data_IF_986159143349
#
_entry.id   IF_986159143349
#
_cell.length_a   1.000
_cell.length_b   1.000
_cell.length_c   1.000
_cell.angle_alpha   90.00
_cell.angle_beta   90.00
_cell.angle_gamma   90.00
#
_symmetry.space_group_name_H-M   'P 1'
#
loop_
_entity.id
_entity.type
_entity.pdbx_description
1 polymer ?
#
# COMPACT_ATOMS: atom_id res chain seq x y z
N UNK A 1 -11.99 3.34 20.74
CA UNK A 1 -11.92 2.94 19.78
C UNK A 1 -11.47 4.68 19.09
N UNK A 2 -10.19 4.23 18.80
CA UNK A 2 -9.26 5.29 18.16
C UNK A 2 -9.36 4.97 16.41
N UNK A 3 -10.03 6.07 15.82
CA UNK A 3 -9.75 6.49 14.69
C UNK A 3 -8.50 6.76 14.67
N UNK A 4 -7.36 6.15 13.91
CA UNK A 4 -6.27 7.08 13.82
C UNK A 4 -5.87 7.50 12.43
N UNK A 5 -6.37 9.24 12.62
CA UNK A 5 -5.85 9.91 11.67
C UNK A 5 -4.68 9.69 10.87
N UNK A 6 -4.26 9.97 9.81
CA UNK A 6 -3.14 9.69 9.63
C UNK A 6 -2.20 10.86 10.27
N UNK A 7 -0.99 10.65 10.36
CA UNK A 7 -0.19 12.01 11.32
C UNK A 7 -0.29 13.12 10.28
N UNK A 8 -0.17 14.18 11.14
CA UNK A 8 -1.01 15.43 10.51
C UNK A 8 -0.03 16.12 9.53
N UNK A 9 1.37 15.62 9.52
CA UNK A 9 2.45 15.42 8.56
C UNK A 9 2.70 14.69 7.36
N UNK A 10 1.55 13.88 7.33
CA UNK A 10 1.57 12.86 6.13
C UNK A 10 1.16 13.49 4.91
N UNK A 11 2.19 14.33 4.19
CA UNK A 11 1.93 14.57 3.07
C UNK A 11 1.31 13.68 1.73
N UNK A 12 -0.18 13.71 1.32
CA UNK A 12 -0.38 12.93 0.12
C UNK A 12 0.14 13.47 -1.04
N UNK A 13 0.83 12.75 -2.01
CA UNK A 13 1.99 13.35 -3.45
C UNK A 13 0.28 13.79 -3.74
N UNK A 14 0.12 14.64 -4.94
CA UNK A 14 -0.92 15.58 -5.65
C UNK A 14 -1.23 14.52 -6.65
N UNK A 15 0.12 13.63 -7.21
CA UNK A 15 0.50 12.95 -8.74
C UNK A 15 -0.36 11.68 -8.12
N UNK A 16 -0.65 11.20 -7.11
CA UNK A 16 -1.48 10.11 -6.54
C UNK A 16 -2.97 10.45 -7.07
N UNK A 17 -3.87 11.56 -6.38
CA UNK A 17 -4.81 11.85 -6.59
C UNK A 17 -4.98 11.98 -7.65
N UNK A 18 -4.18 13.13 -8.56
CA UNK A 18 -4.44 12.42 -10.16
C UNK A 18 -4.40 11.36 -10.75
N UNK A 19 -3.54 10.27 -10.21
CA UNK A 19 -4.09 9.04 -10.90
C UNK A 19 -5.13 8.18 -10.87
N UNK A 20 -5.28 8.95 -9.23
CA UNK A 20 -6.89 7.77 -8.85
C UNK A 20 -8.23 8.47 -9.25
N UNK A 21 -7.91 9.29 -9.71
CA UNK A 21 -9.12 10.04 -10.61
C UNK A 21 -8.83 9.73 -12.02
N UNK A 22 -7.76 8.85 -12.67
CA UNK A 22 -7.44 8.61 -13.86
C UNK A 22 -8.56 7.08 -14.05
N UNK A 23 -8.54 6.40 -12.86
CA UNK A 23 -9.09 5.07 -12.50
C UNK A 23 -10.70 4.78 -12.39
N UNK A 24 -11.18 6.39 -12.11
CA UNK A 24 -12.77 6.18 -11.82
C UNK A 24 -14.20 5.40 -12.80
N UNK A 25 -13.32 5.12 -14.09
CA UNK A 25 -13.74 4.63 -15.37
C UNK A 25 -13.62 3.16 -15.30
N UNK A 26 -12.59 2.69 -14.61
CA UNK A 26 -11.63 1.68 -15.15
C UNK A 26 -11.92 0.58 -13.84
N UNK A 27 -12.66 1.14 -12.84
CA UNK A 27 -12.54 -0.14 -11.58
C UNK A 27 -14.12 -0.10 -10.80
N UNK A 28 -14.27 -1.46 -11.25
CA UNK A 28 -15.81 -1.97 -11.24
C UNK A 28 -15.99 -2.32 -9.64
N UNK A 29 -15.24 -2.14 -8.78
CA UNK A 29 -15.20 -2.16 -7.54
C UNK A 29 -14.57 -1.10 -6.49
N UNK A 30 -15.73 -0.38 -5.93
CA UNK A 30 -15.38 0.53 -4.80
C UNK A 30 -13.96 0.20 -4.01
N UNK A 31 -13.94 -0.86 -3.27
CA UNK A 31 -13.12 -0.88 -2.37
C UNK A 31 -11.74 -1.50 -3.13
N UNK A 32 -11.59 -1.75 -4.09
CA UNK A 32 -10.28 -2.08 -5.65
C UNK A 32 -9.13 -1.86 -4.79
N UNK A 33 -8.84 -0.37 -4.26
CA UNK A 33 -8.01 -0.21 -3.29
C UNK A 33 -7.50 -0.93 -1.84
N UNK A 34 -8.46 -1.62 -0.96
CA UNK A 34 -8.50 -2.46 0.19
C UNK A 34 -8.25 -3.24 -0.12
N UNK A 35 -8.64 -3.94 -1.34
CA UNK A 35 -8.06 -4.91 -2.18
C UNK A 35 -6.56 -5.41 -2.03
N UNK A 36 -6.01 -4.17 -2.81
CA UNK A 36 -4.62 -3.95 -2.61
C UNK A 36 -3.67 -4.15 -1.66
N UNK A 37 -4.69 -3.41 -0.73
CA UNK A 37 -3.39 -3.30 0.58
C UNK A 37 -3.58 -4.56 1.44
N UNK A 38 -4.77 -5.37 1.44
CA UNK A 38 -5.12 -6.94 1.96
C UNK A 38 -4.47 -7.65 0.90
N UNK A 39 -3.76 -7.43 -0.25
CA UNK A 39 -2.92 -8.56 -1.07
C UNK A 39 -1.67 -7.92 -0.36
N UNK A 40 -1.32 -7.01 -0.37
CA UNK A 40 0.20 -6.42 0.22
C UNK A 40 0.26 -7.02 1.53
N UNK A 41 -0.34 -6.72 2.72
CA UNK A 41 -0.05 -7.40 3.44
C UNK A 41 -0.14 -8.71 3.99
N UNK A 42 -0.97 -9.68 3.52
CA UNK A 42 -1.62 -11.13 3.07
C UNK A 42 -0.08 -11.46 2.65
N UNK A 43 0.57 -10.86 1.94
CA UNK A 43 1.65 -11.30 1.47
C UNK A 43 3.38 -11.20 1.92
N UNK A 44 2.98 -10.05 3.00
CA UNK A 44 3.68 -9.71 3.99
C UNK A 44 4.01 -10.87 4.89
N UNK A 45 2.50 -11.20 5.05
CA UNK A 45 2.35 -12.29 6.69
C UNK A 45 2.58 -13.99 6.21
N UNK A 46 2.81 -13.84 4.76
CA UNK A 46 2.84 -15.20 4.42
C UNK A 46 4.30 -15.31 4.02
N UNK A 47 5.10 -14.30 3.43
CA UNK A 47 6.96 -14.85 3.29
C UNK A 47 7.96 -14.23 4.01
N UNK A 48 7.14 -13.46 4.99
CA UNK A 48 7.41 -13.17 6.34
C UNK A 48 8.86 -11.69 5.90
N UNK A 49 9.83 -11.96 4.89
CA UNK A 49 10.73 -11.25 4.58
C UNK A 49 10.72 -10.91 2.95
N UNK A 50 9.82 -9.46 2.82
CA UNK A 50 10.20 -9.02 1.49
C UNK A 50 11.68 -8.11 1.01
N UNK A 51 12.30 -8.78 -0.21
CA UNK A 51 13.71 -7.76 -0.03
C UNK A 51 13.26 -7.04 -0.80
N UNK A 52 13.75 -5.52 -0.30
CA UNK A 52 14.30 -4.69 -0.71
C UNK A 52 15.40 -4.15 -2.11
N UNK A 53 15.51 -3.02 -3.02
CA UNK A 53 15.82 -2.89 -4.53
C UNK A 53 17.23 -2.07 -3.68
N UNK A 54 18.17 -0.88 -4.85
CA UNK A 54 19.10 -0.30 -4.20
C UNK A 54 18.74 1.05 -3.60
N UNK A 55 17.25 1.29 -4.14
CA UNK A 55 16.64 2.70 -3.42
C UNK A 55 15.53 2.34 -2.68
N UNK A 56 15.53 0.78 -1.68
CA UNK A 56 15.33 0.73 -0.25
C UNK A 56 13.70 0.87 -0.68
N UNK A 57 13.46 0.64 -1.82
CA UNK A 57 11.67 0.26 -2.06
C UNK A 57 11.50 -1.37 -2.39
N UNK A 58 10.26 -2.06 -1.88
CA UNK A 58 10.25 -3.40 -1.88
C UNK A 58 10.38 -3.69 -4.01
N UNK A 59 11.49 -4.83 -4.20
CA UNK A 59 12.00 -5.35 -5.38
C UNK A 59 10.61 -5.74 -6.18
N UNK A 60 11.21 -5.03 -7.02
CA UNK A 60 10.28 -5.39 -8.02
C UNK A 60 9.41 -6.83 -8.53
N UNK A 61 10.08 -8.04 -7.88
CA UNK A 61 9.74 -9.34 -7.95
C UNK A 61 8.22 -9.28 -6.98
N UNK A 62 8.24 -8.59 -6.06
CA UNK A 62 7.99 -8.78 -5.40
C UNK A 62 5.75 -8.02 -5.88
N UNK A 63 6.08 -6.76 -6.32
CA UNK A 63 5.14 -5.99 -6.89
C UNK A 63 4.33 -6.78 -8.87
N UNK A 64 5.24 -7.45 -9.42
CA UNK A 64 5.14 -8.13 -10.10
C UNK A 64 4.35 -9.25 -9.74
N UNK A 65 4.55 -10.36 -8.92
CA UNK A 65 3.37 -10.91 -8.34
C UNK A 65 1.99 -10.47 -7.27
N UNK A 66 2.13 -8.93 -7.47
CA UNK A 66 0.49 -8.29 -6.81
C UNK A 66 -0.20 -8.06 -8.31
N UNK A 67 0.65 -7.36 -9.34
CA UNK A 67 0.16 -7.26 -10.45
C UNK A 67 -0.57 -8.53 -11.15
N UNK A 68 -0.35 -9.51 -11.25
CA UNK A 68 -0.16 -10.96 -11.55
C UNK A 68 -1.38 -11.36 -10.75
N UNK A 69 -2.19 -11.15 -10.02
CA UNK A 69 -2.82 -11.09 -9.05
C UNK A 69 -4.26 -10.77 -8.88
N UNK A 70 -4.03 -8.89 -8.55
CA UNK A 70 -4.94 -7.73 -9.03
C UNK A 70 -5.18 -7.38 -10.66
N UNK A 71 -4.35 -8.58 -11.55
CA UNK A 71 -4.67 -8.33 -13.00
C UNK A 71 -4.45 -6.76 -13.64
N UNK A 72 -3.73 -6.27 -12.78
CA UNK A 72 -3.17 -4.69 -13.62
C UNK A 72 -1.41 -4.90 -13.95
N UNK A 73 -1.13 -4.10 -14.93
CA UNK A 73 -0.26 -3.75 -15.14
C UNK A 73 0.58 -2.30 -15.11
N UNK A 74 0.64 -1.87 -13.93
CA UNK A 74 1.68 -0.57 -13.58
C UNK A 74 2.88 -0.84 -14.31
N UNK A 75 3.54 -1.73 -14.19
CA UNK A 75 5.23 -2.04 -14.49
C UNK A 75 5.65 -2.04 -15.47
N UNK A 76 6.74 -1.46 -15.98
CA UNK A 76 6.75 -1.66 -17.57
C UNK A 76 8.71 -2.07 -17.34
N UNK A 77 9.10 -2.20 -18.96
CA UNK A 77 10.99 -1.72 -19.20
C UNK A 77 11.15 -0.51 -18.39
N UNK A 78 10.50 0.58 -18.91
CA UNK A 78 11.18 1.69 -18.32
C UNK A 78 10.60 2.03 -16.82
N UNK A 79 9.46 1.76 -16.36
CA UNK A 79 9.00 1.96 -14.90
C UNK A 79 9.12 1.33 -13.92
N UNK A 80 10.24 1.38 -12.95
CA UNK A 80 10.76 0.93 -11.68
C UNK A 80 9.47 1.04 -10.42
N UNK A 81 9.75 0.49 -9.22
CA UNK A 81 8.69 0.51 -8.77
C UNK A 81 8.61 2.09 -7.72
N UNK A 82 9.95 2.17 -7.90
CA UNK A 82 10.01 3.66 -7.19
C UNK A 82 8.96 5.12 -8.29
N UNK A 83 8.81 4.39 -9.11
CA UNK A 83 8.07 5.17 -10.19
C UNK A 83 6.73 5.15 -10.39
N UNK A 84 6.12 4.54 -9.84
CA UNK A 84 4.57 3.69 -9.65
C UNK A 84 3.95 4.49 -8.15
N UNK A 85 3.09 5.44 -8.43
CA UNK A 85 2.74 6.59 -7.81
C UNK A 85 1.35 5.29 -6.50
N UNK A 86 0.72 4.35 -7.36
CA UNK A 86 0.19 3.78 -5.90
C UNK A 86 1.11 2.73 -5.07
N UNK A 87 2.33 2.61 -5.63
CA UNK A 87 3.18 1.15 -4.77
C UNK A 87 3.92 2.34 -3.79
N UNK A 88 4.51 3.66 -4.18
CA UNK A 88 4.41 4.71 -3.22
C UNK A 88 3.75 4.99 -1.97
N UNK A 89 2.26 4.90 -2.64
CA UNK A 89 1.60 5.65 -1.35
C UNK A 89 1.15 4.26 -0.65
N UNK A 90 0.97 2.79 -1.13
CA UNK A 90 0.66 2.00 -0.29
C UNK A 90 2.45 1.46 0.84
N UNK A 91 3.39 1.66 0.48
CA UNK A 91 4.72 1.51 0.99
C UNK A 91 4.77 2.41 2.00
N UNK A 92 4.42 3.66 1.73
CA UNK A 92 4.38 4.67 2.23
C UNK A 92 3.36 4.72 3.65
N UNK A 93 2.02 4.77 3.54
CA UNK A 93 1.19 4.26 4.60
C UNK A 93 1.42 3.22 5.45
N UNK A 94 1.80 1.90 4.53
CA UNK A 94 2.21 0.43 5.74
C UNK A 94 3.70 1.10 6.48
N UNK A 95 4.57 1.72 5.93
CA UNK A 95 5.65 2.28 7.05
C UNK A 95 4.99 3.16 7.95
N UNK A 96 4.21 3.95 8.10
CA UNK A 96 3.92 5.12 8.54
C UNK A 96 2.49 4.57 9.88
N UNK A 97 2.00 3.68 9.40
CA UNK A 97 1.13 2.95 10.26
C UNK A 97 2.01 2.01 11.18
N UNK A 98 3.29 2.05 10.63
CA UNK A 98 3.93 0.61 11.34
C UNK A 98 3.39 -0.52 10.78
N UNK A 99 3.06 -0.74 10.10
CA UNK A 99 2.06 -1.94 9.20
C UNK A 99 3.89 -2.84 8.56
N UNK A 100 4.46 -2.31 8.44
CA UNK A 100 5.59 -3.11 7.89
C UNK A 100 6.83 -2.44 8.42
N UNK A 101 8.46 -2.76 8.52
CA UNK A 101 9.45 -2.18 8.87
C UNK A 101 10.12 -2.47 7.88
N UNK A 102 11.17 -1.45 7.66
CA UNK A 102 12.45 -1.96 6.37
C UNK A 102 13.66 -2.12 7.55
N UNK A 103 14.42 -3.38 7.20
CA UNK A 103 15.49 -3.40 7.71
C UNK A 103 16.43 -3.15 6.54
N UNK A 104 18.04 -3.93 6.69
CA UNK A 104 18.85 -3.25 5.84
C UNK A 104 18.64 -3.63 4.52
N UNK A 105 18.30 -5.07 3.96
CA UNK A 105 18.07 -5.50 2.77
C UNK A 105 16.38 -6.39 2.55
N UNK A 106 15.35 -6.03 4.15
CA UNK A 106 14.22 -6.71 3.56
C UNK A 106 13.15 -5.90 4.30
N UNK A 107 12.17 -5.67 4.19
CA UNK A 107 11.06 -5.53 5.21
C UNK A 107 10.03 -6.55 5.70
N UNK A 108 10.01 -6.47 6.93
CA UNK A 108 9.02 -7.42 7.30
C UNK A 108 7.72 -6.59 7.82
N UNK A 109 6.65 -7.40 8.18
CA UNK A 109 5.23 -7.40 8.73
C UNK A 109 5.60 -6.97 10.00
N UNK A 110 5.15 -6.05 10.55
CA UNK A 110 4.97 -5.84 12.19
C UNK A 110 3.91 -6.69 12.79
N UNK A 111 3.64 -6.34 14.14
CA UNK A 111 2.50 -6.96 15.08
C UNK A 111 1.55 -6.09 14.53
N UNK A 112 1.49 -4.56 14.22
CA UNK A 112 0.72 -4.08 13.86
C UNK A 112 0.36 -4.21 12.65
N UNK A 113 0.82 -4.57 12.18
CA UNK A 113 0.73 -4.97 10.35
C UNK A 113 -0.51 -6.14 10.43
N UNK A 114 -0.45 -6.95 11.62
CA UNK A 114 -0.86 -8.57 11.87
C UNK A 114 -2.41 -7.89 12.58
N UNK A 115 -2.53 -7.01 13.52
CA UNK A 115 -3.46 -6.28 13.74
C UNK A 115 -4.38 -5.80 13.23
N UNK A 116 -4.01 -4.78 12.02
CA UNK A 116 -4.70 -4.34 10.48
C UNK A 116 -5.22 -5.60 10.17
N UNK A 117 -4.75 -6.51 9.75
CA UNK A 117 -5.02 -7.88 9.04
C UNK A 117 -6.29 -8.03 9.65
N UNK A 118 -6.40 -8.61 11.35
CA UNK A 118 -7.69 -8.72 12.15
C UNK A 118 -8.79 -7.73 11.85
N UNK A 119 -8.75 -6.55 11.82
CA UNK A 119 -9.77 -5.78 11.51
C UNK A 119 -11.14 -6.27 11.26
N UNK A 120 -11.94 -5.88 10.98
CA UNK A 120 -13.28 -6.17 10.24
C UNK A 120 -12.99 -5.45 8.76
N UNK A 121 -13.69 -5.80 8.20
CA UNK A 121 -13.12 -5.11 6.42
C UNK A 121 -13.15 -3.22 6.88
N UNK A 122 -14.65 -2.93 7.08
CA UNK A 122 -15.02 -1.92 6.91
C UNK A 122 -13.81 -1.10 7.65
N UNK A 123 -13.49 -1.49 9.22
CA UNK A 123 -12.13 -0.47 9.79
C UNK A 123 -11.00 -0.31 9.39
N UNK A 124 -11.16 -1.75 8.40
CA UNK A 124 -9.48 -1.54 7.25
C UNK A 124 -9.46 -0.73 6.87
N UNK A 125 -11.05 -0.60 5.73
CA UNK A 125 -11.24 0.40 4.36
C UNK A 125 -11.45 1.98 5.44
N UNK A 126 -11.93 1.76 6.30
CA UNK A 126 -12.11 3.25 7.13
C UNK A 126 -10.84 3.85 7.24
N UNK A 127 -9.55 3.36 7.83
CA UNK A 127 -7.81 3.49 7.95
C UNK A 127 -7.28 3.47 6.37
N UNK A 128 -7.27 3.10 5.85
CA UNK A 128 -7.32 3.17 4.15
C UNK A 128 -7.65 4.94 3.63
N UNK A 129 -9.31 5.02 3.30
CA UNK A 129 -9.47 6.15 3.35
C UNK A 129 -9.21 7.72 3.86
N UNK A 130 -8.88 7.36 5.24
CA UNK A 130 -8.53 8.58 6.07
C UNK A 130 -7.50 9.16 5.60
N UNK A 131 -6.23 8.88 4.89
CA UNK A 131 -5.36 8.91 3.79
C UNK A 131 -5.43 9.66 2.28
N UNK A 132 -6.44 9.30 2.18
CA UNK A 132 -7.11 9.73 1.00
C UNK A 132 -7.94 11.24 0.90
N UNK A 133 -9.22 10.90 1.68
CA UNK A 133 -9.76 11.88 1.98
C UNK A 133 -9.74 12.26 3.77
N UNK A 134 -9.09 13.16 4.09
CA UNK A 134 -8.87 13.26 5.68
C UNK A 134 -9.92 13.97 6.46
N UNK A 135 -10.61 13.75 7.16
CA UNK A 135 -11.67 14.68 7.91
C UNK A 135 -11.22 16.43 7.99
N UNK A 136 -11.60 17.15 7.60
CA UNK A 136 -10.98 18.40 7.63
C UNK A 136 -10.74 19.01 9.12
#
# INVERSE_FOLDING_TARGET
MSSSNPPKDFALNTSFLLWLNQQEDKQNNEEWMLDAFLFFLIKFSRHERIRLDHHYFLHQRFWKGMEDSLQYKLMSRRKKPKDIVLYQFMENVALVEGWIRKEETSAVITEQGRKFLALSRKNQWNRILGYIWPDP
#
